data_IF_468628612510
#
_entry.id   IF_468628612510
#
_cell.length_a   1.000
_cell.length_b   1.000
_cell.length_c   1.000
_cell.angle_alpha   90.00
_cell.angle_beta   90.00
_cell.angle_gamma   90.00
#
_symmetry.space_group_name_H-M   'P 1'
#
loop_
_entity.id
_entity.type
_entity.pdbx_description
1 polymer ?
#
# COMPACT_ATOMS: atom_id res chain seq x y z
N UNK A 1 12.12 0.24 -15.12
CA UNK A 1 10.71 -0.02 -15.08
C UNK A 1 10.24 -0.38 -13.51
N UNK A 2 10.08 -0.11 -12.96
CA UNK A 2 9.47 0.30 -11.23
C UNK A 2 8.38 0.80 -10.72
N UNK A 3 7.12 -0.07 -11.33
CA UNK A 3 5.85 1.05 -11.07
C UNK A 3 4.67 -0.07 -10.25
N UNK A 4 4.80 -1.10 -10.50
CA UNK A 4 3.92 -1.87 -9.87
C UNK A 4 4.04 -3.56 -9.14
N UNK A 5 4.96 -4.21 -9.93
CA UNK A 5 5.26 -5.91 -9.89
C UNK A 5 6.23 -5.51 -8.64
N UNK A 6 7.19 -4.57 -8.64
CA UNK A 6 7.87 -4.69 -7.15
C UNK A 6 7.55 -4.15 -6.48
N UNK A 7 6.81 -3.47 -6.16
CA UNK A 7 5.90 -2.45 -4.90
C UNK A 7 5.03 -4.11 -4.25
N UNK A 8 4.12 -4.68 -5.48
CA UNK A 8 3.20 -5.99 -5.03
C UNK A 8 4.54 -6.82 -4.61
N UNK A 9 5.87 -7.41 -5.12
CA UNK A 9 6.78 -8.31 -4.94
C UNK A 9 7.21 -7.86 -3.74
N UNK A 10 7.74 -6.43 -3.00
CA UNK A 10 7.93 -6.59 -1.76
C UNK A 10 7.37 -6.41 -0.80
N UNK A 11 5.79 -6.27 -0.92
CA UNK A 11 4.80 -6.23 0.06
C UNK A 11 4.57 -7.62 0.09
N UNK A 12 4.45 -8.46 -0.56
CA UNK A 12 3.87 -10.13 -0.74
C UNK A 12 5.70 -10.71 0.37
N UNK A 13 7.01 -10.21 -0.12
CA UNK A 13 8.52 -10.58 0.33
C UNK A 13 7.94 -10.48 2.27
N UNK A 14 7.53 -8.71 2.20
CA UNK A 14 7.19 -8.76 3.75
C UNK A 14 6.04 -9.21 4.17
N UNK A 15 5.20 -9.57 3.98
CA UNK A 15 4.10 -9.99 4.46
C UNK A 15 4.44 -11.68 4.70
N UNK A 16 5.70 -12.78 3.76
CA UNK A 16 5.36 -13.75 4.14
C UNK A 16 7.05 -13.92 4.93
N UNK A 17 7.06 -12.48 5.52
CA UNK A 17 8.60 -12.85 6.62
C UNK A 17 7.74 -12.60 7.98
N UNK A 18 7.27 -11.58 7.83
CA UNK A 18 5.63 -11.68 9.08
C UNK A 18 5.23 -13.04 9.24
N UNK A 19 4.99 -13.47 8.79
CA UNK A 19 4.24 -15.01 8.93
C UNK A 19 5.73 -15.87 9.31
N UNK A 20 6.95 -15.85 9.35
CA UNK A 20 8.04 -16.43 9.33
C UNK A 20 8.08 -17.56 8.41
N UNK A 21 7.35 -17.35 7.22
CA UNK A 21 7.28 -18.43 5.96
C UNK A 21 8.36 -18.60 5.67
N UNK A 22 9.30 -19.65 4.89
CA UNK A 22 10.49 -19.53 3.47
C UNK A 22 9.72 -19.78 2.38
N UNK A 23 9.98 -19.16 1.21
CA UNK A 23 9.87 -19.09 0.29
C UNK A 23 9.19 -20.61 -0.61
N UNK A 24 10.16 -21.44 -0.12
CA UNK A 24 10.03 -22.96 -0.30
C UNK A 24 8.39 -23.51 0.24
N UNK A 25 8.15 -22.91 1.58
CA UNK A 25 6.89 -23.45 2.26
C UNK A 25 5.66 -22.63 1.39
N UNK A 26 6.06 -21.52 0.83
CA UNK A 26 5.03 -20.92 -0.05
C UNK A 26 5.12 -21.43 -1.14
N UNK A 27 5.71 -22.22 -1.60
CA UNK A 27 5.80 -22.72 -3.00
C UNK A 27 4.80 -24.01 -2.78
N UNK A 28 5.14 -24.83 -2.10
CA UNK A 28 4.43 -26.09 -1.28
C UNK A 28 3.48 -26.14 -0.95
N UNK A 29 2.86 -24.54 -0.17
CA UNK A 29 1.00 -24.26 -0.18
C UNK A 29 0.54 -24.13 -1.23
N UNK A 30 0.97 -23.04 -2.43
CA UNK A 30 0.01 -23.16 -3.56
C UNK A 30 0.34 -24.74 -4.09
N UNK A 31 1.54 -25.33 -4.67
CA UNK A 31 1.45 -26.29 -4.99
C UNK A 31 0.59 -27.04 -4.62
N UNK A 32 -0.02 -27.90 -3.13
CA UNK A 32 -0.57 -28.45 -2.63
C UNK A 32 -2.03 -28.50 -2.57
N UNK A 33 -2.19 -27.10 -2.30
CA UNK A 33 -3.53 -26.00 -2.89
C UNK A 33 -4.59 -26.58 -4.17
N UNK A 34 -3.55 -26.48 -5.31
CA UNK A 34 -4.32 -26.04 -6.64
C UNK A 34 -4.07 -26.74 -7.64
N UNK A 35 -3.18 -28.00 -7.33
CA UNK A 35 -2.57 -28.93 -8.10
C UNK A 35 -1.77 -28.33 -9.30
N UNK A 36 -1.12 -27.57 -8.78
CA UNK A 36 -0.53 -26.45 -9.81
C UNK A 36 0.98 -26.91 -9.75
N UNK A 37 1.57 -27.93 -10.68
CA UNK A 37 2.94 -28.50 -10.82
C UNK A 37 3.09 -27.71 -11.72
N UNK A 38 4.21 -26.48 -10.91
CA UNK A 38 5.11 -25.94 -11.39
C UNK A 38 5.31 -24.61 -10.73
N UNK A 39 5.07 -24.12 -9.52
CA UNK A 39 5.41 -23.39 -8.18
C UNK A 39 6.74 -23.78 -7.35
N UNK A 40 7.45 -22.69 -7.84
CA UNK A 40 9.13 -23.85 -7.08
C UNK A 40 9.06 -22.51 -6.14
N UNK A 41 10.65 -22.79 -5.21
CA UNK A 41 10.81 -21.60 -4.26
C UNK A 41 11.52 -20.76 -5.53
N UNK A 42 12.40 -20.88 -6.74
CA UNK A 42 12.75 -19.85 -7.99
C UNK A 42 11.70 -18.98 -8.02
N UNK A 43 10.53 -19.59 -8.69
CA UNK A 43 9.52 -18.71 -8.67
C UNK A 43 8.82 -17.49 -8.19
N UNK A 44 8.89 -18.00 -7.32
CA UNK A 44 8.39 -17.22 -5.55
C UNK A 44 9.79 -16.12 -5.61
N UNK A 45 10.64 -16.40 -5.63
CA UNK A 45 11.85 -14.96 -5.47
C UNK A 45 11.94 -14.40 -6.37
N UNK A 46 11.52 -14.59 -8.32
CA UNK A 46 11.28 -14.27 -9.34
C UNK A 46 10.19 -13.01 -9.17
N UNK A 47 9.14 -13.11 -8.38
CA UNK A 47 8.07 -12.91 -7.65
C UNK A 47 8.28 -11.59 -7.05
N UNK A 48 8.70 -12.25 -5.90
CA UNK A 48 9.06 -11.00 -4.60
C UNK A 48 10.22 -10.01 -5.04
N UNK A 49 11.05 -10.43 -5.94
CA UNK A 49 11.52 -9.18 -6.31
C UNK A 49 11.18 -8.50 -7.40
N UNK A 50 9.96 -9.16 -7.69
CA UNK A 50 9.22 -8.05 -9.33
C UNK A 50 9.99 -8.71 -10.59
N UNK A 51 10.57 -9.37 -10.48
CA UNK A 51 11.14 -9.23 -12.05
C UNK A 51 10.85 -10.36 -12.88
N UNK A 52 9.84 -10.91 -12.18
CA UNK A 52 8.89 -11.92 -13.60
C UNK A 52 7.39 -11.26 -13.41
N UNK A 53 6.80 -10.69 -14.52
CA UNK A 53 5.57 -10.66 -14.81
C UNK A 53 4.65 -11.59 -14.43
N UNK A 54 3.56 -11.11 -13.61
CA UNK A 54 2.81 -12.53 -12.75
C UNK A 54 1.58 -11.97 -13.54
N UNK A 55 0.53 -13.21 -13.76
CA UNK A 55 -1.39 -13.06 -13.91
C UNK A 55 -1.53 -12.31 -12.29
N UNK A 56 -2.64 -11.57 -12.56
CA UNK A 56 -3.33 -11.59 -11.62
C UNK A 56 -4.06 -13.11 -10.92
N UNK A 57 -4.24 -14.04 -11.60
CA UNK A 57 -4.41 -15.41 -11.23
C UNK A 57 -3.09 -15.97 -10.61
N UNK A 58 -2.34 -15.44 -10.86
CA UNK A 58 -0.95 -15.90 -10.14
C UNK A 58 -0.58 -15.83 -8.67
N UNK A 59 -1.24 -13.79 -8.82
CA UNK A 59 -1.06 -13.10 -7.45
C UNK A 59 -2.04 -13.49 -6.43
N UNK A 60 -3.28 -14.33 -6.44
CA UNK A 60 -4.42 -14.58 -6.29
C UNK A 60 -4.09 -16.01 -5.17
N UNK A 61 -3.33 -16.89 -5.73
CA UNK A 61 -3.03 -18.03 -5.55
C UNK A 61 -2.19 -17.52 -4.22
N UNK A 62 -0.52 -16.68 -4.43
CA UNK A 62 0.04 -16.27 -3.63
C UNK A 62 -1.00 -15.20 -2.16
N UNK A 63 -1.87 -15.22 -2.90
CA UNK A 63 -2.58 -14.06 -1.67
C UNK A 63 -3.14 -15.04 -0.55
N UNK A 64 -3.77 -16.51 -1.51
CA UNK A 64 -4.64 -17.46 -0.98
C UNK A 64 -3.05 -17.84 0.11
N UNK A 65 -2.09 -18.35 -0.52
CA UNK A 65 -1.11 -19.21 0.58
C UNK A 65 -0.54 -18.30 1.52
N UNK A 66 -1.13 -16.88 1.55
CA UNK A 66 -0.10 -16.29 2.39
C UNK A 66 -1.75 -15.30 3.42
N UNK A 67 -2.49 -16.18 3.33
CA UNK A 67 -3.97 -15.62 3.34
C UNK A 67 -4.37 -14.57 3.55
N UNK A 68 -4.08 -13.48 3.00
CA UNK A 68 -4.02 -12.01 2.85
C UNK A 68 -5.21 -11.73 2.10
N UNK A 69 -5.62 -10.87 2.08
CA UNK A 69 -6.62 -9.93 1.65
C UNK A 69 -5.84 -8.75 0.58
N UNK A 70 -6.73 -8.13 -0.63
CA UNK A 70 -6.51 -7.64 -1.88
C UNK A 70 -5.86 -5.99 -0.56
N UNK A 71 -6.41 -5.48 0.38
CA UNK A 71 -6.45 -4.60 1.02
C UNK A 71 -5.26 -3.99 1.90
N UNK A 72 -4.41 -5.78 2.39
CA UNK A 72 -3.46 -5.28 2.84
C UNK A 72 -2.12 -5.67 1.70
N UNK A 73 -2.40 -6.14 0.82
CA UNK A 73 -1.72 -6.19 0.16
C UNK A 73 -1.17 -5.12 -0.90
N UNK A 74 -2.26 -4.22 -0.97
CA UNK A 74 -1.77 -3.14 -1.78
C UNK A 74 -1.66 -1.70 -0.32
N UNK A 75 -1.91 -2.68 0.73
CA UNK A 75 -1.29 -1.63 1.46
C UNK A 75 0.14 -0.63 1.51
N UNK A 76 1.02 0.02 0.29
CA UNK A 76 2.16 0.68 0.67
C UNK A 76 2.55 1.58 1.11
N UNK A 77 1.59 1.94 2.18
CA UNK A 77 2.04 3.18 3.03
C UNK A 77 3.51 3.11 3.82
N UNK A 78 3.97 1.39 4.14
CA UNK A 78 5.09 1.39 4.46
C UNK A 78 6.14 1.97 4.05
N UNK A 79 6.08 1.49 2.82
CA UNK A 79 7.15 1.96 1.53
C UNK A 79 7.54 3.35 1.13
N UNK A 80 5.92 4.47 1.54
CA UNK A 80 6.26 5.61 1.36
C UNK A 80 6.83 6.55 2.96
N UNK A 81 7.58 5.59 4.07
CA UNK A 81 8.43 5.74 4.96
C UNK A 81 9.53 7.33 4.97
N UNK A 82 9.32 8.08 3.93
CA UNK A 82 10.01 9.28 4.29
C UNK A 82 9.41 10.06 6.42
N UNK A 83 10.37 10.62 6.97
CA UNK A 83 9.89 11.27 7.99
C UNK A 83 9.11 12.29 7.98
N UNK A 84 8.73 12.87 6.44
CA UNK A 84 8.16 13.99 6.32
C UNK A 84 6.29 13.42 6.22
N UNK A 85 6.75 12.08 5.84
CA UNK A 85 5.17 11.33 5.18
C UNK A 85 4.58 11.20 6.52
N UNK A 86 5.41 10.38 7.56
CA UNK A 86 5.25 10.11 8.75
C UNK A 86 4.70 11.71 9.95
N UNK A 87 5.35 12.46 9.50
CA UNK A 87 4.86 13.55 10.25
C UNK A 87 3.56 14.12 9.61
N UNK A 88 3.22 14.50 8.41
CA UNK A 88 2.48 14.58 7.61
C UNK A 88 1.11 13.92 7.84
N UNK A 89 1.17 12.34 8.17
CA UNK A 89 0.39 11.17 8.63
C UNK A 89 0.03 11.85 9.99
N UNK A 90 0.75 11.89 11.10
CA UNK A 90 0.49 12.40 11.93
C UNK A 90 -0.45 13.55 12.57
N UNK A 91 -0.37 14.45 11.69
CA UNK A 91 -0.79 15.98 11.54
C UNK A 91 -2.61 15.70 11.04
N UNK A 92 -2.75 15.13 9.85
CA UNK A 92 -3.78 14.36 9.44
C UNK A 92 -4.66 13.80 10.58
N UNK A 93 -4.06 12.51 10.96
CA UNK A 93 -4.86 11.70 12.21
C UNK A 93 -5.13 12.75 13.22
N UNK A 94 -4.39 13.53 13.63
CA UNK A 94 -4.87 14.91 15.07
C UNK A 94 -5.89 15.32 14.52
N UNK A 95 -5.88 15.96 13.33
CA UNK A 95 -7.11 16.63 12.24
C UNK A 95 -8.47 15.84 12.68
N UNK A 96 -8.15 14.41 12.52
CA UNK A 96 -9.65 13.83 11.93
C UNK A 96 -9.97 13.97 13.87
N UNK A 97 -9.47 12.93 14.87
CA UNK A 97 -9.97 13.54 15.77
C UNK A 97 -10.27 14.58 16.83
N UNK A 98 -9.84 15.77 15.98
CA UNK A 98 -10.40 16.67 16.64
C UNK A 98 -11.58 17.13 15.84
N UNK A 99 -11.93 16.58 14.23
CA UNK A 99 -13.47 17.27 13.47
C UNK A 99 -14.62 15.63 14.26
N UNK A 100 -13.98 15.17 14.60
CA UNK A 100 -14.71 13.28 14.97
C UNK A 100 -15.61 14.34 16.33
N UNK A 101 -15.32 15.06 16.97
CA UNK A 101 -15.66 15.46 18.31
C UNK A 101 -16.80 16.83 18.17
N UNK A 102 -17.06 16.96 17.10
CA UNK A 102 -17.51 17.90 16.47
C UNK A 102 -19.18 17.96 15.98
N UNK A 103 -19.98 19.23 16.01
CA UNK A 103 -21.27 19.16 15.20
C UNK A 103 -21.08 19.36 13.53
N UNK A 104 -21.70 18.67 12.70
CA UNK A 104 -21.38 18.17 11.40
C UNK A 104 -21.53 19.98 10.86
N UNK A 105 -22.20 20.82 10.95
CA UNK A 105 -22.11 22.56 11.11
C UNK A 105 -20.80 23.21 11.14
N UNK A 106 -20.08 22.55 11.99
CA UNK A 106 -18.68 23.25 12.52
C UNK A 106 -17.61 22.25 12.00
N UNK A 107 -17.97 21.35 11.35
CA UNK A 107 -17.04 20.74 10.14
C UNK A 107 -17.16 20.62 9.02
N UNK A 108 -18.52 21.50 8.80
CA UNK A 108 -18.93 21.83 7.25
C UNK A 108 -17.78 23.28 7.41
N UNK A 109 -17.90 23.86 8.23
CA UNK A 109 -17.66 25.27 8.00
C UNK A 109 -15.48 25.09 8.19
N UNK A 110 -15.37 24.92 8.56
CA UNK A 110 -14.23 24.13 8.52
C UNK A 110 -13.76 23.73 7.50
N UNK A 111 -14.10 22.69 6.99
CA UNK A 111 -13.57 22.17 5.53
C UNK A 111 -13.49 23.04 4.48
N UNK A 112 -14.94 24.04 4.83
CA UNK A 112 -15.03 24.96 3.79
C UNK A 112 -14.02 26.28 3.71
N UNK A 113 -13.82 26.58 5.15
CA UNK A 113 -12.22 27.66 5.03
C UNK A 113 -11.22 26.94 4.66
N UNK A 114 -10.85 25.65 5.08
CA UNK A 114 -9.74 25.26 4.40
C UNK A 114 -9.57 25.36 2.87
N UNK A 115 -10.38 24.34 2.49
CA UNK A 115 -10.57 24.76 1.10
C UNK A 115 -10.33 26.18 0.83
N UNK A 116 -10.79 27.21 1.03
CA UNK A 116 -10.34 28.66 0.94
C UNK A 116 -9.08 29.05 0.92
N UNK A 117 -8.31 28.52 2.01
CA UNK A 117 -7.04 28.94 2.57
C UNK A 117 -6.41 27.79 1.33
N UNK A 118 -6.34 26.97 0.84
CA UNK A 118 -5.60 25.73 -0.05
C UNK A 118 -5.45 26.59 -1.45
N UNK A 119 -7.10 27.49 -1.98
CA UNK A 119 -7.06 27.79 -3.16
C UNK A 119 -6.43 28.96 -3.18
N UNK A 120 -6.43 30.11 -2.34
CA UNK A 120 -5.52 31.30 -1.60
C UNK A 120 -4.01 31.10 -1.99
N UNK A 121 -3.52 29.79 -1.54
CA UNK A 121 -2.21 29.74 -1.33
C UNK A 121 -2.05 29.16 -2.86
N UNK A 122 -2.79 28.20 -3.52
CA UNK A 122 -2.83 27.64 -5.06
C UNK A 122 -2.47 28.91 -6.02
N UNK A 123 -2.99 29.82 -5.75
CA UNK A 123 -3.07 31.06 -6.61
C UNK A 123 -2.27 31.86 -6.92
N UNK A 124 -1.56 31.93 -5.72
CA UNK A 124 -0.15 32.44 -5.16
C UNK A 124 1.00 32.12 -5.61
N UNK A 125 1.07 30.52 -5.69
CA UNK A 125 2.56 29.98 -6.16
C UNK A 125 2.23 29.80 -7.67
N UNK A 126 1.13 29.97 -8.46
CA UNK A 126 0.50 30.22 -9.94
C UNK A 126 0.85 31.23 -10.42
N UNK A 127 1.06 32.51 -9.09
CA UNK A 127 1.42 34.09 -9.89
C UNK A 127 3.07 34.30 -10.45
N UNK A 128 2.76 34.27 -11.85
CA UNK A 128 4.34 34.58 -12.08
C UNK A 128 4.99 35.59 -11.67
N UNK A 129 5.46 36.54 -10.58
CA UNK A 129 5.53 37.67 -10.25
C UNK A 129 5.79 37.14 -8.50
N UNK A 130 5.60 36.50 -7.80
CA UNK A 130 6.10 36.09 -6.83
C UNK A 130 7.89 35.68 -6.52
#
# INVERSE_FOLDING_TARGET
MSDLSSLIGKQLKLIRKHQGLTQQQVADCIANANDKEGFNKSRVSKIESGTENITLSTLELMMNALNVTPFELFNFQKYQSSAEYESKKLMIEAHRWLLMERPINEVKYIVNTTNDFINTIEQRDNDPQS
#
